data_IF_944361234693
#
_entry.id   IF_944361234693
#
_cell.length_a   1.000
_cell.length_b   1.000
_cell.length_c   1.000
_cell.angle_alpha   90.00
_cell.angle_beta   90.00
_cell.angle_gamma   90.00
#
_symmetry.space_group_name_H-M   'P 1'
#
loop_
_entity.id
_entity.type
_entity.pdbx_description
1 polymer ?
#
# COMPACT_ATOMS: atom_id res chain seq x y z
N UNK A 1 43.22 55.49 63.39
CA UNK A 1 42.44 56.77 63.88
C UNK A 1 41.09 56.94 63.03
N UNK A 2 40.00 56.53 64.73
CA UNK A 2 38.72 56.82 64.82
C UNK A 2 37.59 56.66 63.63
N UNK A 3 37.41 55.57 63.82
CA UNK A 3 35.63 55.30 64.85
C UNK A 3 34.58 56.06 64.21
N UNK A 4 33.81 55.01 64.08
CA UNK A 4 32.25 54.82 64.71
C UNK A 4 31.06 55.62 63.97
N UNK A 5 30.05 55.21 63.47
CA UNK A 5 29.17 54.54 64.11
C UNK A 5 27.74 53.84 63.37
N UNK A 6 27.17 53.08 63.42
CA UNK A 6 25.84 52.23 63.25
C UNK A 6 24.85 53.50 63.45
N UNK A 7 23.50 53.70 62.64
CA UNK A 7 22.33 52.76 63.53
C UNK A 7 21.20 53.07 62.72
N UNK A 8 20.06 52.61 63.23
CA UNK A 8 19.29 51.65 61.80
C UNK A 8 18.10 52.03 61.39
N UNK A 9 17.02 51.86 60.62
CA UNK A 9 15.65 51.64 60.35
C UNK A 9 15.23 51.41 58.84
N UNK A 10 14.05 50.90 58.44
CA UNK A 10 13.30 51.28 57.77
C UNK A 10 12.76 50.11 56.95
N UNK A 11 12.23 48.70 57.18
CA UNK A 11 12.08 47.96 56.46
C UNK A 11 10.86 48.15 55.58
N UNK A 12 10.81 48.62 54.35
CA UNK A 12 9.65 48.59 53.46
C UNK A 12 9.51 47.58 52.73
N UNK A 13 8.37 46.77 53.59
CA UNK A 13 7.44 45.57 52.67
C UNK A 13 7.43 45.81 51.71
N UNK A 14 7.71 46.20 50.09
CA UNK A 14 6.97 45.82 48.80
C UNK A 14 6.40 44.34 49.02
N UNK A 15 4.81 44.42 49.07
CA UNK A 15 4.33 43.06 48.48
C UNK A 15 3.99 43.25 46.96
N UNK A 16 4.99 43.05 46.29
CA UNK A 16 4.86 42.86 44.93
C UNK A 16 3.89 41.02 44.36
N UNK A 17 2.70 41.51 44.09
CA UNK A 17 1.97 40.63 42.99
C UNK A 17 2.17 40.20 42.28
N UNK A 18 2.77 38.97 41.98
CA UNK A 18 3.23 38.76 40.71
C UNK A 18 1.85 38.14 40.07
N UNK A 19 1.41 38.48 38.90
CA UNK A 19 0.56 38.26 38.26
C UNK A 19 1.43 37.02 37.49
N UNK A 20 1.10 35.79 37.60
CA UNK A 20 1.68 34.67 36.65
C UNK A 20 0.37 34.98 35.56
N UNK A 21 0.64 35.61 34.14
CA UNK A 21 0.07 35.04 33.25
C UNK A 21 0.47 33.63 32.91
N UNK A 22 -0.85 32.94 33.42
CA UNK A 22 -1.25 31.79 32.48
C UNK A 22 -1.59 31.77 30.98
N UNK A 23 -0.51 31.93 30.01
CA UNK A 23 -0.61 32.05 28.43
C UNK A 23 -0.68 30.09 28.38
N UNK A 24 -2.30 30.28 28.57
CA UNK A 24 -2.56 28.91 27.76
C UNK A 24 -1.74 28.39 26.22
N UNK A 25 -0.97 27.74 26.13
CA UNK A 25 -0.63 27.53 24.93
C UNK A 25 -2.19 26.85 24.39
N UNK A 26 -2.66 27.24 23.48
CA UNK A 26 -3.41 26.99 22.14
C UNK A 26 -2.57 25.70 21.97
N UNK A 27 -2.61 24.86 22.11
CA UNK A 27 -1.93 23.53 21.05
C UNK A 27 -2.21 24.12 19.39
N UNK A 28 -1.07 24.21 18.89
CA UNK A 28 -1.16 24.41 17.29
C UNK A 28 -1.67 23.25 17.20
N UNK A 29 -2.31 23.09 16.39
CA UNK A 29 -3.47 21.80 15.52
C UNK A 29 -2.13 21.20 14.77
N UNK A 30 -1.53 20.00 15.35
CA UNK A 30 -0.88 19.55 14.04
C UNK A 30 -0.96 19.28 12.81
N UNK A 31 -0.83 19.84 11.56
CA UNK A 31 -0.72 19.53 10.40
C UNK A 31 -1.31 18.55 9.89
N UNK A 32 -2.46 18.50 9.05
CA UNK A 32 -3.25 17.32 8.81
C UNK A 32 -2.46 16.14 7.66
N UNK A 33 -2.10 15.42 8.11
CA UNK A 33 -1.22 14.66 7.22
C UNK A 33 -2.14 14.20 5.81
N UNK A 34 -1.56 14.61 5.00
CA UNK A 34 -2.86 13.51 3.45
C UNK A 34 -3.04 12.09 3.67
N UNK A 35 -1.95 11.37 4.37
CA UNK A 35 -2.38 10.32 4.45
C UNK A 35 -2.24 9.57 5.94
N UNK A 36 -3.68 9.99 6.78
CA UNK A 36 -3.04 9.32 8.12
C UNK A 36 -3.09 8.23 8.28
N UNK A 37 -2.64 7.92 9.19
CA UNK A 37 -2.81 5.99 9.06
C UNK A 37 -3.15 5.99 10.53
N UNK A 38 -4.11 4.40 10.73
CA UNK A 38 -4.22 3.98 9.81
C UNK A 38 -5.59 4.87 8.59
N UNK A 39 -4.99 4.04 7.36
CA UNK A 39 -5.70 4.68 5.73
C UNK A 39 -6.22 3.15 5.06
N UNK A 40 -7.48 3.44 4.24
CA UNK A 40 -7.20 2.94 2.60
C UNK A 40 -7.24 3.81 1.77
N UNK A 41 -5.86 3.23 0.65
CA UNK A 41 -6.50 4.44 -0.67
C UNK A 41 -7.08 3.15 -1.61
N UNK A 42 -7.75 4.25 -2.44
CA UNK A 42 -8.35 3.14 -3.72
C UNK A 42 -8.03 4.39 -4.86
N UNK A 43 -7.75 3.72 -6.05
CA UNK A 43 -7.57 4.18 -7.60
C UNK A 43 -8.43 3.66 -8.36
N UNK A 44 -9.23 4.49 -9.19
CA UNK A 44 -9.98 4.03 -10.12
C UNK A 44 -9.79 3.16 -11.39
N UNK A 45 -10.79 1.94 -11.39
CA UNK A 45 -10.25 0.87 -12.26
C UNK A 45 -10.55 1.97 -13.90
N UNK A 46 -10.09 1.09 -15.27
CA UNK A 46 -10.10 1.63 -16.44
C UNK A 46 -11.91 2.04 -17.35
N UNK A 47 -11.57 3.38 -17.61
CA UNK A 47 -12.52 3.99 -18.00
C UNK A 47 -12.47 5.13 -17.61
N UNK A 48 -12.18 5.31 -16.58
CA UNK A 48 -12.22 6.82 -15.01
C UNK A 48 -11.00 7.36 -15.37
N UNK A 49 -11.42 8.43 -14.75
CA UNK A 49 -10.24 10.09 -15.08
C UNK A 49 -9.46 9.09 -13.53
N UNK A 50 -7.77 9.11 -13.79
CA UNK A 50 -7.73 8.43 -12.89
C UNK A 50 -7.04 9.23 -11.38
N UNK A 51 -8.04 8.73 -10.27
CA UNK A 51 -8.17 9.18 -9.18
C UNK A 51 -8.22 8.56 -8.12
N UNK A 52 -6.96 9.23 -7.09
CA UNK A 52 -6.78 8.49 -5.82
C UNK A 52 -7.50 8.56 -4.73
N UNK A 53 -8.73 8.35 -3.85
CA UNK A 53 -8.96 8.65 -2.76
C UNK A 53 -8.63 8.01 -1.42
N UNK A 54 -8.55 8.57 -0.06
CA UNK A 54 -7.98 8.04 0.82
C UNK A 54 -8.97 8.23 1.86
N UNK A 55 -9.27 6.91 1.86
CA UNK A 55 -10.53 7.04 3.00
C UNK A 55 -10.03 6.81 4.51
N UNK A 56 -10.89 7.30 5.54
CA UNK A 56 -11.09 6.45 7.14
C UNK A 56 -11.01 5.09 7.18
N UNK A 57 -10.89 4.20 7.19
CA UNK A 57 -11.60 2.71 7.51
C UNK A 57 -12.03 2.60 8.43
N UNK A 58 -12.15 3.22 9.79
CA UNK A 58 -13.45 3.78 10.64
C UNK A 58 -14.81 4.12 10.64
N UNK A 59 -14.63 5.32 9.81
CA UNK A 59 -15.83 5.76 9.33
C UNK A 59 -16.21 5.53 7.69
N UNK A 60 -15.17 4.97 6.72
CA UNK A 60 -15.84 5.31 5.46
C UNK A 60 -15.87 6.19 4.77
N UNK A 61 -15.47 7.58 5.17
CA UNK A 61 -15.40 8.81 4.96
C UNK A 61 -14.32 9.24 4.34
N UNK A 62 -14.44 9.77 3.45
CA UNK A 62 -13.02 10.53 2.87
C UNK A 62 -12.63 11.26 3.54
N UNK A 63 -11.25 11.02 3.24
CA UNK A 63 -10.28 12.05 4.45
C UNK A 63 -9.70 12.92 3.48
N UNK A 64 -9.52 12.72 1.73
CA UNK A 64 -8.33 13.29 0.87
C UNK A 64 -8.58 12.56 -0.51
N UNK A 65 -7.70 13.16 -1.37
CA UNK A 65 -7.34 12.37 -2.58
C UNK A 65 -6.66 12.88 -3.51
N UNK A 66 -6.33 12.75 -4.69
CA UNK A 66 -5.27 13.30 -6.09
C UNK A 66 -6.24 12.65 -6.92
N UNK A 67 -5.72 13.61 -7.67
CA UNK A 67 -5.59 13.36 -9.22
C UNK A 67 -4.87 13.44 -10.27
N UNK A 68 -3.72 12.37 -9.94
CA UNK A 68 -2.12 12.85 -10.33
C UNK A 68 -1.89 13.35 -11.42
N UNK A 69 -2.66 12.61 -12.44
CA UNK A 69 -2.61 12.44 -14.10
C UNK A 69 -3.39 13.82 -14.77
N UNK A 70 -4.10 14.37 -14.24
CA UNK A 70 -5.28 15.48 -14.59
C UNK A 70 -6.42 14.40 -15.32
N UNK A 71 -7.55 15.50 -15.70
CA UNK A 71 -8.67 15.17 -16.30
C UNK A 71 -8.88 14.82 -17.33
N UNK A 72 -8.01 14.67 -18.57
CA UNK A 72 -7.90 14.26 -19.56
C UNK A 72 -7.46 12.99 -19.66
N UNK A 73 -7.31 12.22 -19.23
CA UNK A 73 -6.89 10.53 -19.37
C UNK A 73 -8.66 9.90 -18.96
N UNK A 74 -8.49 8.61 -19.31
CA UNK A 74 -9.22 7.79 -18.61
C UNK A 74 -8.50 6.30 -18.40
N UNK A 75 -7.48 6.17 -18.36
CA UNK A 75 -6.85 4.96 -17.63
C UNK A 75 -7.11 4.03 -16.67
N UNK A 76 -7.77 4.90 -15.73
CA UNK A 76 -7.54 4.44 -13.79
C UNK A 76 -6.43 4.55 -13.53
N UNK A 77 -6.43 4.35 -12.43
CA UNK A 77 -4.66 4.72 -11.44
C UNK A 77 -4.62 3.29 -10.85
N UNK A 78 -3.27 2.69 -10.52
CA UNK A 78 -3.25 1.39 -9.39
C UNK A 78 -2.55 2.31 -8.60
N UNK A 79 -2.50 2.21 -7.38
CA UNK A 79 -2.18 2.54 -6.01
C UNK A 79 -1.18 1.66 -5.15
N UNK A 80 0.07 1.98 -4.53
CA UNK A 80 0.56 1.01 -3.23
C UNK A 80 0.81 2.69 -2.32
N UNK A 81 1.39 1.99 -1.16
CA UNK A 81 1.57 3.15 0.24
C UNK A 81 2.93 2.97 0.73
N UNK A 82 3.57 3.46 0.95
CA UNK A 82 5.23 3.17 1.59
C UNK A 82 5.93 4.72 2.03
N UNK A 83 6.42 5.01 2.82
CA UNK A 83 7.65 5.76 3.23
C UNK A 83 8.73 5.40 2.25
N UNK A 84 8.70 6.38 1.10
CA UNK A 84 9.50 6.65 0.05
C UNK A 84 10.55 7.03 0.32
N UNK A 85 10.39 8.53 1.27
CA UNK A 85 11.34 9.61 1.57
C UNK A 85 11.89 9.14 3.22
N UNK A 86 11.32 8.44 3.51
CA UNK A 86 12.01 8.10 4.90
C UNK A 86 11.79 8.97 6.00
N UNK A 87 11.03 9.63 6.13
CA UNK A 87 10.40 10.82 6.84
C UNK A 87 9.07 10.35 8.02
N UNK A 88 8.86 9.16 7.86
CA UNK A 88 8.28 8.36 9.09
C UNK A 88 6.46 8.27 8.57
N UNK A 89 6.41 9.41 7.12
CA UNK A 89 4.95 8.66 6.82
C UNK A 89 4.61 8.14 5.29
N UNK A 90 3.93 7.46 4.99
CA UNK A 90 3.28 6.72 4.17
C UNK A 90 3.07 7.68 2.76
N UNK A 91 4.10 7.87 1.64
CA UNK A 91 4.04 8.23 0.49
C UNK A 91 2.66 6.98 -0.03
N UNK A 92 2.22 8.12 -1.16
CA UNK A 92 1.34 7.90 -2.17
C UNK A 92 2.21 7.65 -3.41
N UNK A 93 2.23 5.87 -3.43
CA UNK A 93 2.83 5.63 -4.98
C UNK A 93 2.22 5.76 -6.12
N UNK A 94 1.57 5.91 -7.55
CA UNK A 94 0.85 5.59 -8.39
C UNK A 94 1.00 5.47 -9.57
N UNK A 95 0.58 4.62 -10.19
CA UNK A 95 1.08 4.24 -11.59
C UNK A 95 -0.54 4.29 -13.07
N UNK A 96 -0.12 4.17 -13.43
CA UNK A 96 -0.94 4.50 -15.33
C UNK A 96 -1.65 3.15 -15.12
N UNK A 97 -2.74 3.06 -15.88
CA UNK A 97 -3.55 1.83 -16.03
C UNK A 97 -3.30 1.73 -17.71
N UNK A 98 -3.38 0.65 -17.97
CA UNK A 98 -3.26 0.53 -19.75
C UNK A 98 -4.26 2.06 -20.54
N UNK A 99 -3.60 2.19 -21.73
CA UNK A 99 -3.72 3.31 -22.49
C UNK A 99 -3.03 4.54 -22.51
N UNK A 100 -2.20 4.68 -21.63
CA UNK A 100 -1.08 5.90 -21.52
C UNK A 100 0.04 5.19 -21.54
N UNK A 101 1.34 5.91 -21.89
CA UNK A 101 2.62 5.46 -21.25
C UNK A 101 2.70 5.26 -19.48
N UNK A 102 3.65 4.17 -19.10
CA UNK A 102 4.05 3.53 -18.06
C UNK A 102 4.59 4.59 -16.49
N UNK A 103 3.75 5.84 -16.75
CA UNK A 103 4.33 6.64 -16.07
C UNK A 103 3.79 6.57 -14.35
N UNK A 104 5.29 6.51 -13.54
CA UNK A 104 4.95 6.35 -11.72
C UNK A 104 5.07 7.93 -11.10
N UNK A 105 4.06 7.86 -10.78
CA UNK A 105 4.62 9.32 -9.71
C UNK A 105 4.55 8.99 -8.47
N UNK A 106 5.32 9.55 -7.37
CA UNK A 106 4.74 9.99 -6.03
C UNK A 106 4.70 10.56 -4.93
N UNK A 107 3.83 10.78 -4.38
CA UNK A 107 3.55 11.71 -4.08
C UNK A 107 3.30 12.42 -2.46
N UNK A 108 4.14 12.63 -1.66
CA UNK A 108 4.26 12.90 -0.23
C UNK A 108 2.78 13.00 0.48
N UNK A 109 3.12 11.73 1.74
CA UNK A 109 1.99 11.40 2.42
C UNK A 109 1.74 12.70 3.33
N UNK A 110 2.58 13.69 3.44
CA UNK A 110 2.57 14.76 4.33
C UNK A 110 1.47 15.70 4.08
N UNK A 111 1.90 16.46 2.68
CA UNK A 111 1.51 17.64 2.30
C UNK A 111 0.89 17.08 1.15
N UNK A 112 0.92 16.11 -0.07
CA UNK A 112 0.63 15.65 -1.20
C UNK A 112 1.73 16.47 -2.58
N UNK A 113 2.73 16.41 -2.25
CA UNK A 113 3.71 17.67 -2.92
C UNK A 113 3.85 16.20 -3.82
N UNK A 114 4.44 16.54 -5.35
CA UNK A 114 4.75 15.44 -6.14
C UNK A 114 6.85 15.64 -5.58
N UNK A 115 7.21 14.31 -5.27
CA UNK A 115 7.87 13.82 -4.62
C UNK A 115 9.12 13.18 -6.14
N UNK A 116 8.43 12.54 -6.70
CA UNK A 116 9.06 12.01 -8.31
C UNK A 116 7.90 11.25 -8.96
N UNK A 117 8.57 11.52 -10.39
CA UNK A 117 7.95 10.98 -11.88
C UNK A 117 9.11 10.76 -12.85
N UNK A 118 8.65 9.09 -13.13
CA UNK A 118 9.01 8.09 -14.03
C UNK A 118 8.60 7.33 -14.75
N UNK A 119 9.07 7.05 -15.76
CA UNK A 119 9.01 5.94 -16.81
C UNK A 119 9.46 4.95 -16.46
N UNK A 120 8.80 3.49 -16.12
CA UNK A 120 9.08 1.99 -15.72
C UNK A 120 9.46 1.55 -16.45
N UNK A 121 9.04 1.56 -17.58
CA UNK A 121 9.35 0.75 -19.31
C UNK A 121 9.53 2.05 -20.18
N UNK A 122 9.63 1.10 -21.17
CA UNK A 122 9.67 2.22 -22.50
C UNK A 122 7.98 2.75 -22.77
N UNK A 123 8.46 4.13 -23.26
CA UNK A 123 7.51 5.37 -23.13
C UNK A 123 6.66 4.68 -24.22
N UNK A 124 6.83 3.91 -25.18
CA UNK A 124 5.79 3.63 -26.13
C UNK A 124 4.83 2.30 -25.65
N UNK A 125 4.81 1.71 -24.39
CA UNK A 125 4.37 0.74 -23.96
C UNK A 125 3.22 1.05 -23.10
N UNK A 126 2.20 0.39 -23.61
CA UNK A 126 0.56 0.99 -22.79
C UNK A 126 0.07 0.01 -22.22
N UNK A 127 0.23 -1.06 -22.16
CA UNK A 127 0.02 -2.45 -20.95
C UNK A 127 -0.65 -2.03 -19.71
N UNK A 128 -0.22 -0.47 -19.18
CA UNK A 128 -0.44 -0.39 -17.90
C UNK A 128 0.51 -0.75 -16.89
N UNK A 129 0.96 -0.18 -15.18
CA UNK A 129 1.74 -0.36 -14.68
C UNK A 129 1.51 -1.12 -13.51
N UNK A 130 1.56 -2.11 -12.36
CA UNK A 130 1.37 -2.48 -11.08
C UNK A 130 2.06 -1.98 -10.35
N UNK A 131 1.42 -1.66 -9.06
CA UNK A 131 2.95 -1.02 -8.43
C UNK A 131 3.24 -1.32 -6.70
N UNK A 132 4.14 -1.71 -6.36
CA UNK A 132 3.92 -2.24 -4.54
C UNK A 132 5.00 -1.14 -4.25
N UNK A 133 5.08 -1.32 -2.81
CA UNK A 133 6.31 -0.32 -2.22
C UNK A 133 6.68 -1.20 -0.74
N UNK A 134 8.61 -1.11 -0.50
CA UNK A 134 8.66 -1.55 0.33
C UNK A 134 10.30 -1.52 0.07
N UNK A 135 11.30 -1.69 1.27
CA UNK A 135 12.16 -1.39 1.76
C UNK A 135 13.29 -2.71 1.39
N UNK A 136 13.38 -3.04 -0.28
CA UNK A 136 13.94 -4.12 -0.63
C UNK A 136 15.45 -4.00 -0.52
N UNK A 137 16.11 -3.23 -0.39
CA UNK A 137 17.27 -3.09 -0.31
C UNK A 137 18.19 -2.90 1.57
N UNK A 138 16.56 -2.78 2.38
CA UNK A 138 17.43 -2.51 3.92
C UNK A 138 18.27 -0.75 4.44
N UNK A 139 18.01 0.05 3.53
CA UNK A 139 18.65 0.97 3.17
C UNK A 139 17.64 2.08 4.15
N UNK A 140 16.25 1.85 4.54
CA UNK A 140 15.58 3.11 5.18
C UNK A 140 15.00 3.25 4.03
N UNK A 141 14.51 3.12 2.87
CA UNK A 141 14.25 3.69 2.16
C UNK A 141 12.95 2.89 1.19
N UNK A 142 11.97 2.97 1.74
CA UNK A 142 10.79 1.92 0.71
C UNK A 142 10.81 2.25 -0.71
N UNK A 143 11.46 1.51 -1.60
CA UNK A 143 11.40 1.09 -3.09
C UNK A 143 10.62 0.99 -3.78
N UNK A 144 10.31 1.09 -4.74
CA UNK A 144 9.06 1.20 -6.24
C UNK A 144 9.31 -0.69 -6.73
N UNK A 145 8.54 -1.53 -6.38
CA UNK A 145 8.36 -2.27 -6.93
C UNK A 145 7.40 -2.14 -8.43
N UNK A 146 7.78 -2.49 -9.61
CA UNK A 146 6.75 -2.48 -10.95
C UNK A 146 6.83 -3.83 -12.03
N UNK A 147 5.64 -3.76 -12.01
CA UNK A 147 4.99 -5.20 -12.83
C UNK A 147 4.35 -4.40 -14.05
N UNK A 148 5.23 -4.75 -14.96
CA UNK A 148 4.40 -4.76 -16.84
C UNK A 148 3.07 -4.99 -16.64
N UNK A 149 2.17 -4.51 -17.12
CA UNK A 149 0.74 -5.03 -17.56
C UNK A 149 0.45 -5.88 -18.41
N UNK A 150 -0.49 -5.71 -19.19
CA UNK A 150 -1.00 -6.75 -20.47
C UNK A 150 0.34 -6.34 -21.14
N UNK A 151 0.09 -7.50 -22.78
CA UNK A 151 1.12 -6.86 -23.60
C UNK A 151 2.51 -7.04 -23.81
N UNK A 152 3.25 -6.89 -22.93
CA UNK A 152 4.32 -6.86 -22.67
C UNK A 152 4.46 -8.54 -21.86
N UNK A 153 6.30 -8.64 -21.95
CA UNK A 153 6.73 -9.61 -21.23
C UNK A 153 6.33 -9.49 -19.65
N UNK A 154 6.40 -10.45 -18.48
CA UNK A 154 5.96 -10.09 -17.60
C UNK A 154 7.49 -9.34 -16.62
N UNK A 155 7.47 -8.55 -17.32
CA UNK A 155 8.83 -7.83 -16.62
C UNK A 155 8.39 -7.37 -15.26
N UNK A 156 9.61 -7.05 -14.28
CA UNK A 156 9.56 -6.69 -13.21
C UNK A 156 10.99 -5.92 -12.73
N UNK A 157 10.93 -4.60 -12.68
CA UNK A 157 11.70 -3.93 -11.64
C UNK A 157 11.32 -3.19 -10.87
N UNK A 158 12.57 -2.76 -9.95
CA UNK A 158 12.76 -2.35 -8.41
C UNK A 158 13.60 -1.07 -8.82
N UNK A 159 12.72 0.16 -8.30
CA UNK A 159 13.23 1.50 -8.29
C UNK A 159 13.70 1.62 -6.85
N UNK A 160 15.28 2.17 -6.55
CA UNK A 160 15.23 2.81 -5.05
C UNK A 160 14.39 4.16 -4.85
N UNK A 161 13.94 3.75 -3.41
CA UNK A 161 13.61 4.87 -2.96
C UNK A 161 14.17 6.21 -2.62
N UNK A 162 15.68 6.09 -2.60
CA UNK A 162 16.64 7.20 -1.91
C UNK A 162 16.77 7.78 -3.19
N UNK A 163 17.00 7.12 -4.55
CA UNK A 163 17.42 7.82 -5.48
C UNK A 163 16.71 7.50 -7.15
N UNK A 164 16.24 6.54 -7.07
CA UNK A 164 15.03 6.11 -8.76
C UNK A 164 16.11 5.18 -9.33
N UNK A 165 17.31 4.87 -8.66
CA UNK A 165 17.79 3.98 -9.50
C UNK A 165 17.43 3.11 -9.45
N UNK A 166 17.83 1.65 -10.80
CA UNK A 166 17.24 0.46 -10.72
C UNK A 166 17.53 -0.71 -9.91
N UNK A 167 18.09 -0.94 -9.31
CA UNK A 167 17.65 -2.13 -7.96
C UNK A 167 17.88 -3.50 -9.03
N UNK A 168 16.59 -3.75 -9.55
CA UNK A 168 16.38 -5.22 -9.61
C UNK A 168 15.79 -5.08 -11.28
N UNK A 169 15.83 -5.76 -12.23
CA UNK A 169 15.19 -6.21 -13.58
C UNK A 169 15.23 -7.32 -14.05
N UNK A 170 14.07 -8.41 -13.91
CA UNK A 170 13.89 -9.28 -14.46
C UNK A 170 12.85 -9.57 -15.07
N UNK A 171 12.42 -11.05 -15.64
CA UNK A 171 11.56 -11.08 -16.03
C UNK A 171 10.52 -12.37 -15.21
N UNK A 172 9.39 -12.28 -14.38
CA UNK A 172 8.98 -13.17 -13.69
C UNK A 172 8.93 -14.40 -13.88
N UNK A 173 8.16 -14.46 -14.72
CA UNK A 173 7.81 -15.59 -15.41
C UNK A 173 8.40 -15.59 -16.86
N UNK A 174 8.06 -16.96 -17.84
CA UNK A 174 8.61 -16.96 -19.29
C UNK A 174 8.23 -15.41 -20.06
N UNK A 175 9.55 -15.50 -20.77
CA UNK A 175 9.45 -13.96 -21.59
C UNK A 175 8.34 -14.00 -22.32
N UNK A 176 8.05 -14.99 -23.15
CA UNK A 176 6.60 -15.00 -23.77
C UNK A 176 5.32 -14.69 -23.57
N UNK A 177 5.24 -15.51 -22.11
CA UNK A 177 3.74 -14.65 -21.90
C UNK A 177 3.43 -13.16 -21.41
N UNK A 178 2.79 -12.56 -22.22
CA UNK A 178 2.23 -11.47 -22.48
C UNK A 178 1.07 -11.31 -21.76
N UNK A 179 0.56 -11.68 -20.83
CA UNK A 179 -0.69 -11.73 -19.32
C UNK A 179 0.03 -10.36 -18.75
N UNK A 180 0.81 -10.12 -18.17
CA UNK A 180 1.53 -9.24 -17.65
C UNK A 180 1.88 -9.74 -16.02
N UNK A 181 2.46 -9.43 -15.50
CA UNK A 181 2.40 -9.53 -13.63
C UNK A 181 2.17 -8.06 -12.84
N UNK A 182 1.41 -8.79 -11.77
CA UNK A 182 1.09 -8.56 -10.63
C UNK A 182 2.15 -8.20 -9.66
N UNK A 183 2.55 -7.41 -8.40
CA UNK A 183 3.62 -7.34 -7.46
C UNK A 183 3.07 -7.00 -6.42
N UNK A 184 3.59 -7.21 -5.58
CA UNK A 184 3.60 -6.77 -3.73
C UNK A 184 5.05 -7.18 -3.19
N UNK A 185 5.41 -6.11 -2.45
CA UNK A 185 6.21 -6.09 -1.44
C UNK A 185 5.87 -6.85 0.21
N UNK A 186 6.92 -7.75 0.98
CA UNK A 186 6.86 -7.77 2.65
C UNK A 186 7.98 -9.15 2.46
N UNK A 187 8.32 -8.83 3.89
CA UNK A 187 9.53 -9.61 4.54
C UNK A 187 8.75 -10.87 4.64
N UNK A 188 8.70 -11.76 3.69
CA UNK A 188 8.32 -12.86 3.62
C UNK A 188 9.14 -14.10 4.38
N UNK A 189 10.12 -14.26 4.58
CA UNK A 189 11.26 -14.88 5.16
C UNK A 189 11.88 -14.49 6.90
N UNK A 190 11.21 -13.02 6.92
CA UNK A 190 11.84 -12.75 8.15
C UNK A 190 13.02 -12.43 8.51
N UNK A 191 13.71 -11.82 7.21
CA UNK A 191 15.02 -11.45 6.96
C UNK A 191 15.47 -10.05 7.15
N UNK A 192 13.95 -9.09 7.39
CA UNK A 192 13.95 -7.76 7.67
C UNK A 192 14.27 -6.72 6.40
N UNK A 193 14.43 -7.27 5.30
CA UNK A 193 14.13 -6.87 3.69
C UNK A 193 12.94 -7.37 3.23
N UNK A 194 12.02 -6.04 2.27
CA UNK A 194 11.23 -6.57 1.65
C UNK A 194 11.25 -7.51 0.55
N UNK A 195 10.39 -8.89 0.41
CA UNK A 195 10.41 -9.79 -0.92
C UNK A 195 9.58 -9.28 -1.94
N UNK A 196 9.58 -9.26 -3.09
CA UNK A 196 9.10 -9.43 -4.17
C UNK A 196 7.98 -10.16 -4.52
N UNK A 197 6.90 -10.36 -4.23
CA UNK A 197 5.70 -11.33 -4.63
C UNK A 197 5.15 -10.98 -5.60
N UNK A 198 5.17 -12.05 -6.46
CA UNK A 198 4.48 -11.80 -8.06
C UNK A 198 2.78 -12.92 -8.28
N UNK A 199 2.28 -12.23 -8.93
CA UNK A 199 1.25 -13.26 -9.74
C UNK A 199 0.64 -12.51 -10.90
N UNK A 200 0.26 -13.86 -11.74
CA UNK A 200 0.47 -13.79 -13.03
C UNK A 200 -0.79 -12.89 -13.50
N UNK A 201 -1.01 -12.19 -14.80
CA UNK A 201 -2.12 -11.93 -15.47
C UNK A 201 -2.81 -13.03 -16.16
N UNK A 202 -3.61 -12.46 -16.58
CA UNK A 202 -4.39 -13.84 -18.03
C UNK A 202 -3.87 -14.40 -18.96
N UNK A 203 -4.15 -15.65 -18.91
CA UNK A 203 -3.70 -16.58 -19.53
C UNK A 203 -2.79 -17.32 -19.09
N UNK A 204 -2.40 -17.25 -18.17
CA UNK A 204 -1.55 -18.24 -17.28
C UNK A 204 -1.72 -19.08 -16.25
N UNK A 205 -1.68 -19.97 -15.70
CA UNK A 205 -2.13 -20.63 -14.47
C UNK A 205 -1.97 -20.08 -13.19
N UNK A 206 -2.07 -19.54 -12.50
CA UNK A 206 -1.80 -19.23 -10.75
C UNK A 206 -0.70 -19.34 -10.16
N UNK A 207 0.03 -19.53 -10.42
CA UNK A 207 1.57 -19.30 -10.53
C UNK A 207 1.93 -18.03 -9.27
N UNK A 208 2.27 -18.49 -8.12
CA UNK A 208 3.16 -17.27 -7.32
C UNK A 208 3.98 -17.89 -7.70
N UNK A 209 5.07 -16.55 -7.54
CA UNK A 209 6.61 -17.02 -7.30
C UNK A 209 6.83 -15.50 -5.83
N UNK A 210 7.48 -16.10 -5.02
CA UNK A 210 8.63 -14.94 -4.64
C UNK A 210 9.84 -15.44 -4.34
N UNK A 211 10.50 -13.76 -4.76
CA UNK A 211 11.86 -13.60 -4.74
C UNK A 211 12.51 -12.56 -3.81
N UNK A 212 13.41 -13.02 -3.24
CA UNK A 212 14.36 -12.47 -1.73
C UNK A 212 14.35 -11.22 -2.20
N UNK A 213 14.74 -9.99 -1.54
CA UNK A 213 14.72 -8.72 -1.27
C UNK A 213 16.63 -8.76 -1.83
N UNK A 214 17.12 -9.95 -0.96
CA UNK A 214 18.93 -9.90 -0.50
C UNK A 214 19.05 -10.40 -1.86
N UNK A 215 18.44 -10.48 -3.05
CA UNK A 215 19.65 -11.12 -4.12
C UNK A 215 18.31 -11.78 -5.56
N UNK A 216 17.00 -11.67 -5.02
CA UNK A 216 16.19 -12.25 -6.11
C UNK A 216 16.42 -13.78 -6.28
N UNK A 217 16.68 -14.41 -4.97
CA UNK A 217 16.81 -15.98 -5.00
C UNK A 217 15.34 -16.34 -4.99
N UNK A 218 14.42 -17.59 -5.62
CA UNK A 218 13.48 -17.43 -5.37
C UNK A 218 13.33 -18.42 -3.64
N UNK A 219 12.15 -17.70 -3.07
CA UNK A 219 11.75 -18.23 -1.63
C UNK A 219 10.96 -19.35 -1.74
N UNK A 220 9.38 -18.74 -2.63
CA UNK A 220 9.06 -19.88 -2.59
C UNK A 220 7.91 -19.95 -4.24
N UNK A 221 7.22 -20.72 -4.57
CA UNK A 221 6.86 -21.18 -5.91
C UNK A 221 5.82 -21.89 -5.57
N UNK A 222 4.90 -21.44 -6.05
CA UNK A 222 3.38 -22.52 -5.47
C UNK A 222 2.30 -21.98 -5.80
N UNK A 223 0.74 -22.86 -6.49
CA UNK A 223 -0.41 -22.42 -7.05
C UNK A 223 -1.11 -21.37 -6.24
N UNK A 224 -1.68 -20.74 -6.44
CA UNK A 224 -2.77 -20.27 -5.24
C UNK A 224 -3.97 -20.41 -5.93
N UNK A 225 -3.79 -21.19 -6.95
CA UNK A 225 -5.66 -21.33 -6.71
C UNK A 225 -5.59 -23.16 -7.96
N UNK A 226 -6.56 -23.69 -8.30
CA UNK A 226 -6.40 -24.85 -8.84
C UNK A 226 -5.47 -24.56 -10.44
N UNK A 227 -4.75 -25.12 -10.96
CA UNK A 227 -4.22 -24.91 -12.33
C UNK A 227 -4.84 -24.41 -13.28
N UNK A 228 -6.18 -24.97 -13.52
CA UNK A 228 -6.80 -24.21 -14.37
C UNK A 228 -7.46 -22.70 -14.32
N UNK A 229 -7.44 -22.42 -13.47
CA UNK A 229 -7.66 -20.88 -13.05
C UNK A 229 -6.55 -20.56 -14.15
N UNK A 230 -7.04 -19.44 -14.45
CA UNK A 230 -6.37 -18.73 -15.72
C UNK A 230 -6.38 -17.08 -16.07
N UNK A 231 -7.51 -16.68 -15.25
CA UNK A 231 -8.02 -15.16 -15.22
C UNK A 231 -7.12 -14.55 -14.88
N UNK A 232 -5.62 -14.69 -13.89
CA UNK A 232 -5.04 -13.69 -13.50
C UNK A 232 -5.52 -14.26 -11.69
N UNK A 233 -4.27 -13.02 -11.08
CA UNK A 233 -3.69 -13.20 -9.68
C UNK A 233 -3.88 -11.78 -9.05
N UNK A 234 -4.34 -11.27 -8.25
CA UNK A 234 -3.59 -10.48 -7.48
C UNK A 234 -3.31 -10.09 -6.25
N UNK A 235 -1.97 -10.08 -6.08
CA UNK A 235 -1.74 -10.38 -4.95
C UNK A 235 -0.70 -8.85 -4.07
N UNK A 236 -1.17 -9.65 -2.82
CA UNK A 236 -0.66 -8.37 -1.48
C UNK A 236 -0.09 -9.56 -0.43
N UNK A 237 0.84 -8.32 0.56
CA UNK A 237 2.03 -9.23 1.17
C UNK A 237 1.09 -8.21 2.48
N UNK A 238 1.76 -8.96 3.56
CA UNK A 238 1.34 -8.85 5.14
C UNK A 238 1.33 -9.77 5.92
N UNK A 239 1.60 -9.32 7.05
CA UNK A 239 1.45 -10.43 8.53
C UNK A 239 -0.26 -10.52 9.09
N UNK A 240 -0.88 -11.68 8.44
CA UNK A 240 -2.04 -12.03 9.00
C UNK A 240 -2.60 -12.77 9.74
N UNK A 241 -1.53 -13.47 10.33
CA UNK A 241 -1.13 -14.56 11.30
C UNK A 241 -0.64 -14.31 13.19
N UNK A 242 -0.03 -13.00 12.55
CA UNK A 242 1.25 -12.48 13.45
C UNK A 242 2.08 -13.06 13.97
N UNK A 243 2.51 -13.86 12.89
CA UNK A 243 4.09 -14.52 13.14
C UNK A 243 5.48 -14.05 13.10
N UNK A 244 4.92 -12.65 12.75
CA UNK A 244 6.42 -11.76 12.22
C UNK A 244 6.77 -12.02 10.79
N UNK A 245 5.97 -12.75 10.07
CA UNK A 245 6.47 -12.88 8.64
C UNK A 245 5.51 -12.31 7.72
N UNK A 246 5.64 -11.49 6.88
CA UNK A 246 4.36 -11.54 5.48
C UNK A 246 4.03 -12.61 5.13
N UNK A 247 2.64 -12.62 5.02
CA UNK A 247 1.70 -13.49 4.16
C UNK A 247 1.45 -13.31 2.84
N UNK A 248 1.31 -14.16 1.99
CA UNK A 248 1.06 -13.53 0.63
C UNK A 248 -0.63 -13.80 0.61
N UNK A 249 -1.02 -12.71 0.37
CA UNK A 249 -2.71 -12.39 0.42
C UNK A 249 -3.34 -12.37 -1.65
N UNK A 250 -4.29 -13.77 -1.94
CA UNK A 250 -4.35 -13.25 -3.51
C UNK A 250 -6.37 -13.21 -3.52
N UNK A 251 -6.10 -12.69 -4.58
CA UNK A 251 -7.57 -12.57 -5.13
C UNK A 251 -7.92 -12.49 -6.49
N UNK A 252 -8.60 -13.53 -7.30
CA UNK A 252 -8.45 -14.15 -8.38
C UNK A 252 -8.69 -13.09 -9.45
N UNK A 253 -8.60 -12.63 -10.29
CA UNK A 253 -8.79 -11.83 -11.41
C UNK A 253 -10.19 -11.96 -12.22
N UNK A 254 -10.90 -11.48 -12.58
CA UNK A 254 -12.44 -11.32 -12.97
C UNK A 254 -12.91 -12.45 -14.13
N UNK A 255 -13.60 -13.24 -13.18
CA UNK A 255 -13.58 -15.32 -13.98
C UNK A 255 -15.53 -14.78 -13.52
N UNK A 256 -15.52 -15.89 -14.44
CA UNK A 256 -17.21 -16.85 -14.31
C UNK A 256 -17.23 -17.49 -13.03
N UNK A 257 -16.12 -18.22 -12.61
CA UNK A 257 -16.45 -18.59 -11.63
C UNK A 257 -15.55 -17.88 -10.11
N UNK A 258 -15.84 -16.80 -9.31
CA UNK A 258 -14.90 -16.39 -8.16
C UNK A 258 -14.18 -17.68 -7.70
N UNK A 259 -13.08 -17.34 -6.89
CA UNK A 259 -12.25 -18.11 -6.04
C UNK A 259 -11.98 -16.71 -4.63
N UNK A 260 -11.81 -17.70 -3.82
CA UNK A 260 -11.72 -17.49 -2.35
C UNK A 260 -10.59 -16.12 -2.46
N UNK A 261 -10.86 -15.37 -1.77
CA UNK A 261 -9.09 -14.34 -1.05
C UNK A 261 -8.83 -15.33 -0.22
N UNK A 262 -7.57 -15.70 -0.46
CA UNK A 262 -6.62 -16.72 0.06
C UNK A 262 -5.43 -15.86 0.96
N UNK A 263 -4.81 -16.05 2.05
CA UNK A 263 -3.91 -15.36 3.05
C UNK A 263 -2.90 -16.84 3.03
N UNK A 264 -2.03 -16.82 2.69
CA UNK A 264 -1.08 -18.31 2.31
C UNK A 264 0.82 -17.92 2.87
N UNK A 265 0.57 -18.02 4.81
CA UNK A 265 2.29 -18.43 4.62
C UNK A 265 3.09 -19.18 3.83
N UNK A 266 4.29 -18.60 3.59
CA UNK A 266 5.34 -19.32 2.69
C UNK A 266 6.53 -19.29 3.22
N UNK A 267 6.89 -20.43 4.19
CA UNK A 267 8.03 -20.53 5.14
C UNK A 267 8.78 -21.44 5.03
N UNK A 268 10.49 -21.63 5.09
CA UNK A 268 10.97 -22.74 5.36
C UNK A 268 10.39 -24.10 5.62
N UNK A 269 9.02 -24.04 6.35
CA UNK A 269 8.71 -25.34 6.69
C UNK A 269 7.57 -25.28 5.50
N UNK A 270 7.00 -24.50 4.48
CA UNK A 270 6.48 -24.58 3.40
C UNK A 270 5.23 -24.17 4.03
N UNK A 271 4.40 -24.30 2.85
CA UNK A 271 3.41 -23.54 1.98
C UNK A 271 1.97 -23.86 2.75
N UNK A 272 1.23 -23.09 3.65
CA UNK A 272 -0.08 -23.66 4.25
C UNK A 272 -0.74 -22.16 3.92
N UNK A 273 -2.47 -22.62 3.47
CA UNK A 273 -3.47 -21.81 3.80
C UNK A 273 -3.56 -21.15 5.24
N UNK A 274 -3.63 -19.76 5.70
CA UNK A 274 -3.69 -18.96 7.38
C UNK A 274 -5.37 -18.90 6.97
N UNK A 275 -5.75 -18.42 5.76
CA UNK A 275 -7.46 -17.92 5.93
C UNK A 275 -7.69 -17.40 4.71
N UNK A 276 -8.93 -18.33 4.28
CA UNK A 276 -9.99 -18.50 2.96
C UNK A 276 -10.97 -17.65 3.05
N UNK A 277 -11.72 -16.94 2.47
CA UNK A 277 -12.89 -16.79 2.61
C UNK A 277 -13.10 -16.03 0.84
N UNK A 278 -15.15 -15.59 1.02
CA UNK A 278 -15.31 -14.73 -0.32
C UNK A 278 -15.07 -13.44 0.14
N UNK A 279 -14.61 -12.64 -0.26
CA UNK A 279 -15.07 -10.98 -0.16
C UNK A 279 -16.26 -10.56 -0.28
N UNK A 280 -16.67 -11.08 -1.50
CA UNK A 280 -17.33 -10.60 -2.55
C UNK A 280 -18.91 -11.91 -2.81
N UNK A 281 -19.95 -11.94 -3.00
CA UNK A 281 -20.58 -13.06 -3.59
C UNK A 281 -20.00 -14.12 -4.11
N UNK A 282 -20.08 -15.77 -3.95
CA UNK A 282 -19.81 -16.78 -4.84
C UNK A 282 -19.87 -16.65 -6.26
N UNK A 283 -20.85 -16.17 -6.39
CA UNK A 283 -21.32 -15.94 -8.11
C UNK A 283 -21.26 -14.51 -8.65
N UNK A 284 -20.23 -13.74 -7.98
CA UNK A 284 -19.33 -12.44 -8.81
C UNK A 284 -18.13 -12.68 -9.26
N UNK A 285 -18.76 -12.35 -10.72
CA UNK A 285 -17.68 -12.63 -11.93
C UNK A 285 -16.46 -11.54 -11.53
N UNK A 286 -16.61 -10.65 -10.70
CA UNK A 286 -15.67 -9.22 -10.90
C UNK A 286 -14.19 -8.79 -10.64
N UNK A 287 -13.91 -10.60 -10.27
CA UNK A 287 -12.38 -10.21 -9.37
C UNK A 287 -12.16 -9.62 -8.17
N UNK A 288 -11.14 -9.20 -7.63
CA UNK A 288 -10.82 -9.17 -6.56
C UNK A 288 -9.37 -8.79 -6.48
N UNK A 289 -9.17 -7.62 -5.96
CA UNK A 289 -7.92 -6.79 -6.18
C UNK A 289 -7.71 -6.53 -4.44
N UNK A 290 -6.48 -6.97 -3.92
CA UNK A 290 -6.04 -6.67 -2.45
C UNK A 290 -5.23 -6.23 -1.91
N UNK A 291 -5.14 -5.49 -0.86
CA UNK A 291 -4.22 -5.28 0.00
C UNK A 291 -4.03 -5.56 1.61
N UNK A 292 -2.79 -5.12 2.03
CA UNK A 292 -3.22 -5.58 3.45
C UNK A 292 -2.26 -4.16 4.23
N UNK A 293 -2.37 -4.11 5.26
CA UNK A 293 -2.14 -3.50 6.41
C UNK A 293 -3.19 -3.22 7.74
N UNK A 294 -1.98 -3.28 8.96
CA UNK A 294 -2.66 -3.50 10.49
C UNK A 294 -4.13 -2.25 10.62
N UNK A 295 -5.31 -1.80 10.09
CA UNK A 295 -6.09 -0.86 10.33
C UNK A 295 -6.43 -0.73 11.26
N UNK A 296 -6.43 -1.61 12.22
CA UNK A 296 -7.38 -1.97 13.42
C UNK A 296 -6.67 -1.58 14.79
N UNK A 297 -4.68 -1.92 14.68
CA UNK A 297 -4.05 -1.61 15.79
C UNK A 297 -3.86 -2.99 16.61
N UNK A 298 -4.00 -3.87 15.68
CA UNK A 298 -3.73 -5.35 16.97
C UNK A 298 -2.73 -5.90 16.31
N UNK A 299 -1.99 -5.31 15.35
CA UNK A 299 -0.30 -5.80 15.12
C UNK A 299 -0.58 -7.53 14.28
N UNK A 300 -1.45 -7.43 13.67
CA UNK A 300 -1.96 -8.51 12.24
C UNK A 300 -2.49 -7.61 11.26
N UNK A 301 -2.01 -7.86 10.15
CA UNK A 301 -2.45 -6.98 8.87
C UNK A 301 -3.53 -7.60 8.53
N UNK A 302 -4.94 -6.64 8.31
CA UNK A 302 -6.05 -6.78 7.97
C UNK A 302 -6.09 -6.58 6.48
N UNK A 303 -6.84 -7.26 5.90
CA UNK A 303 -7.32 -7.84 4.37
C UNK A 303 -7.88 -6.59 3.78
N UNK A 304 -7.89 -5.51 3.03
CA UNK A 304 -8.42 -4.95 2.14
C UNK A 304 -8.81 -5.34 0.51
N UNK A 305 -10.26 -4.78 0.23
CA UNK A 305 -10.60 -5.99 -0.88
C UNK A 305 -11.16 -4.88 -1.58
N UNK A 306 -11.10 -5.12 -3.36
CA UNK A 306 -11.70 -4.19 -3.95
C UNK A 306 -11.95 -4.73 -5.16
N UNK A 307 -13.17 -4.98 -5.60
CA UNK A 307 -13.67 -5.54 -6.94
C UNK A 307 -12.86 -5.33 -8.32
N UNK A 308 -11.94 -5.55 -8.53
CA UNK A 308 -11.66 -5.56 -9.82
C UNK A 308 -12.45 -4.61 -11.67
N UNK A 309 -14.16 -5.16 -11.18
CA UNK A 309 -14.84 -4.32 -11.86
C UNK A 309 -15.74 -4.90 -11.57
N UNK A 310 -17.12 -4.04 -11.75
CA UNK A 310 -18.26 -3.61 -10.75
C UNK A 310 -18.51 -2.91 -10.14
N UNK A 311 -19.63 -2.65 -9.25
CA UNK A 311 -19.78 -1.67 -8.29
C UNK A 311 -18.11 -1.26 -7.31
N UNK A 312 -17.66 -0.30 -6.92
CA UNK A 312 -16.57 0.22 -6.39
C UNK A 312 -16.40 -0.52 -4.62
N UNK A 313 -17.21 -1.31 -4.03
CA UNK A 313 -17.41 -1.54 -3.00
C UNK A 313 -16.34 -2.26 -2.11
N UNK A 314 -15.31 -1.55 -1.42
CA UNK A 314 -14.26 -2.23 -0.61
C UNK A 314 -14.90 -2.23 0.72
N UNK A 315 -14.16 -4.18 0.63
CA UNK A 315 -14.70 -4.45 1.99
C UNK A 315 -13.06 -4.38 2.90
N UNK A 316 -12.91 -4.09 3.79
CA UNK A 316 -11.96 -4.59 4.99
C UNK A 316 -12.40 -5.61 6.04
N UNK A 317 -11.29 -6.62 6.10
CA UNK A 317 -11.25 -8.18 6.86
C UNK A 317 -10.28 -7.95 7.62
N UNK A 318 -10.72 -8.13 9.17
CA UNK A 318 -9.86 -8.73 10.24
C UNK A 318 -8.94 -9.84 10.17
N UNK A 319 -7.68 -9.73 10.23
CA UNK A 319 -6.35 -10.98 10.05
C UNK A 319 -6.81 -12.00 10.78
N UNK A 320 -6.77 -11.96 11.71
CA UNK A 320 -7.26 -12.70 12.78
C UNK A 320 -7.91 -13.69 12.70
N UNK A 321 -9.18 -13.46 12.17
CA UNK A 321 -10.83 -14.07 12.31
C UNK A 321 -11.44 -13.89 10.55
N UNK A 322 -10.65 -12.93 9.68
CA UNK A 322 -11.78 -12.55 8.35
C UNK A 322 -13.07 -11.94 8.50
N UNK A 323 -13.30 -11.69 10.16
CA UNK A 323 -14.82 -10.75 10.16
C UNK A 323 -14.78 -9.23 9.64
N UNK A 324 -15.52 -8.50 8.87
CA UNK A 324 -15.36 -7.18 8.16
C UNK A 324 -15.53 -6.40 9.30
N UNK A 325 -14.31 -5.60 9.15
CA UNK A 325 -14.67 -4.57 10.05
C UNK A 325 -15.06 -3.50 9.45
N UNK A 326 -14.58 -2.92 7.86
CA UNK A 326 -15.50 -2.05 7.18
C UNK A 326 -16.45 -2.62 6.12
N UNK A 327 -16.91 -1.66 5.62
CA UNK A 327 -17.71 -2.02 3.78
C UNK A 327 -18.09 -0.65 3.50
N UNK A 328 -17.70 -0.02 2.73
CA UNK A 328 -18.34 0.79 1.97
C UNK A 328 -17.79 1.72 0.57
N UNK A 329 -18.22 2.15 -0.31
CA UNK A 329 -18.36 2.28 -1.84
C UNK A 329 -17.38 3.58 -1.85
N UNK A 330 -16.27 2.95 -2.20
CA UNK A 330 -14.97 4.09 -2.61
C UNK A 330 -14.94 5.22 -3.20
N UNK A 331 -16.45 5.32 -5.18
CA UNK A 331 -16.99 6.28 -5.36
C UNK A 331 -18.60 5.94 -5.94
N UNK A 332 -18.89 6.32 -7.05
CA UNK A 332 -20.47 6.13 -7.43
C UNK A 332 -20.57 5.34 -6.99
N UNK A 333 -21.69 4.40 -6.75
CA UNK A 333 -21.69 2.90 -6.93
C UNK A 333 -21.99 2.19 -7.98
N UNK A 334 -22.92 2.96 -8.54
CA UNK A 334 -23.01 2.79 -10.54
C UNK A 334 -22.12 2.74 -11.32
N UNK A 335 -20.75 2.94 -11.01
CA UNK A 335 -19.55 2.88 -11.91
C UNK A 335 -19.29 1.63 -11.61
N UNK A 336 -19.09 1.06 -12.81
CA UNK A 336 -18.90 -0.44 -13.08
C UNK A 336 -17.12 -0.89 -13.37
N UNK A 337 -16.41 0.56 -13.04
CA UNK A 337 -15.24 -0.43 -13.44
C UNK A 337 -14.08 -0.78 -12.83
N UNK A 338 -14.88 -1.54 -10.85
CA UNK A 338 -13.74 -1.35 -10.15
C UNK A 338 -13.02 -0.86 -9.36
N UNK A 339 -12.30 -1.10 -8.76
CA UNK A 339 -11.16 -0.10 -7.76
C UNK A 339 -10.14 -0.90 -7.28
N UNK A 340 -8.80 -0.31 -7.59
CA UNK A 340 -7.64 -1.12 -6.84
C UNK A 340 -7.96 -0.20 -5.48
N UNK A 341 -7.27 -1.24 -4.80
CA UNK A 341 -6.73 -0.79 -2.97
C UNK A 341 -5.28 -0.70 -2.80
N UNK A 342 -5.00 -0.11 -1.73
CA UNK A 342 -3.78 -0.02 -1.11
C UNK A 342 -3.65 0.25 0.07
N UNK A 343 -3.42 -0.07 1.09
CA UNK A 343 -3.72 0.63 3.03
C UNK A 343 -2.28 0.74 3.39
N UNK A 344 -2.63 1.82 4.29
CA UNK A 344 -1.33 2.04 5.41
C UNK A 344 -2.18 1.59 6.82
N UNK A 345 -0.77 1.33 7.15
CA UNK A 345 -0.77 0.37 8.76
C UNK A 345 -1.42 1.46 9.75
N UNK A 346 -1.77 1.59 10.99
CA UNK A 346 -2.06 2.34 12.09
C UNK A 346 -0.09 2.59 12.36
N UNK A 347 0.02 3.52 12.87
CA UNK A 347 1.55 4.20 13.06
C UNK A 347 1.72 3.16 14.43
N UNK A 348 2.59 2.22 14.44
CA UNK A 348 3.10 1.01 15.63
C UNK A 348 4.11 2.21 16.03
N UNK A 349 3.63 1.88 17.29
CA UNK A 349 5.11 2.04 18.21
C UNK A 349 6.17 1.31 17.72
N UNK A 350 7.32 1.59 17.36
CA UNK A 350 8.31 1.46 16.48
C UNK A 350 9.12 1.43 17.62
N UNK A 351 9.61 -0.57 17.77
CA UNK A 351 10.13 -0.71 19.18
C UNK A 351 11.92 -0.86 18.55
#
# INVERSE_FOLDING_TARGET
MNLAKLVPGGRSIVCGTAILAMTSAVPLARPRTLVPAPAVLTGTGGGLVPTVRIVDESTGKRSGGLTPFGDGLTTGVRVAVGDVNADGTPDIVVAMGPGASPIVKIFDGVDGSELAQFLAYDPTFQGGVFVAVGDVNGDGYADVVTGAGESASPHVKVFSGADLSVLYSFFAYAPQFTGGVRVAAGDVDGDGLADIVTGPGPGAAPLINVFSGSGLGTLASFFAYAPQFTDGVFVAAGDVDGDGAADIITGGGASRNAVPVNAISASAAGVRIVASFFAYSPDSADGVTVAAADVNGDNRCDIVTGPERGAPLVKVFDGGNSSVLASFFAYNPRIGSGVYVAAAAARGKHR
#
